data_IF_276949950732
#
_entry.id   IF_276949950732
#
_cell.length_a   1.000
_cell.length_b   1.000
_cell.length_c   1.000
_cell.angle_alpha   90.00
_cell.angle_beta   90.00
_cell.angle_gamma   90.00
#
_symmetry.space_group_name_H-M   'P 1'
#
loop_
_entity.id
_entity.type
_entity.pdbx_description
1 polymer ?
#
# COMPACT_ATOMS: atom_id res chain seq x y z
N UNK A 1 24.58 4.15 17.46
CA UNK A 1 23.52 4.16 15.72
C UNK A 1 23.51 2.95 15.58
N UNK A 2 22.37 2.61 15.51
CA UNK A 2 22.08 1.18 14.91
C UNK A 2 22.08 1.81 12.98
N UNK A 3 22.84 0.29 12.57
CA UNK A 3 23.35 0.70 11.40
C UNK A 3 22.56 -1.04 10.75
N UNK A 4 22.09 -1.24 9.16
CA UNK A 4 22.08 -2.37 9.08
C UNK A 4 22.50 -2.45 6.82
N UNK A 5 22.61 -3.42 6.84
CA UNK A 5 22.43 -3.78 5.29
C UNK A 5 21.17 -3.32 4.68
N UNK A 6 21.19 -2.51 3.86
CA UNK A 6 20.08 -1.92 2.87
C UNK A 6 19.04 -3.14 2.69
N UNK A 7 19.65 -3.82 2.22
CA UNK A 7 18.91 -5.26 1.09
C UNK A 7 18.18 -6.40 2.55
N UNK A 8 19.17 -6.19 3.14
CA UNK A 8 18.73 -7.22 4.40
C UNK A 8 17.05 -6.63 5.22
N UNK A 9 17.57 -5.36 5.67
CA UNK A 9 16.64 -4.63 5.87
C UNK A 9 14.90 -4.23 5.35
N UNK A 10 15.49 -4.46 3.91
CA UNK A 10 14.47 -4.14 3.15
C UNK A 10 13.69 -5.53 3.04
N UNK A 11 14.35 -6.19 3.21
CA UNK A 11 13.60 -7.97 2.75
C UNK A 11 12.96 -8.33 4.60
N UNK A 12 13.50 -7.94 5.26
CA UNK A 12 12.55 -7.83 7.29
C UNK A 12 11.33 -7.13 6.81
N UNK A 13 11.68 -5.97 6.23
CA UNK A 13 10.12 -4.78 6.24
C UNK A 13 9.26 -5.44 5.08
N UNK A 14 9.50 -6.24 3.99
CA UNK A 14 8.58 -6.81 2.99
C UNK A 14 8.14 -7.83 3.97
N UNK A 15 8.80 -8.44 4.37
CA UNK A 15 8.38 -10.17 5.35
C UNK A 15 7.65 -9.64 6.22
N UNK A 16 7.49 -8.90 6.58
CA UNK A 16 6.74 -8.52 8.12
C UNK A 16 5.78 -8.17 7.53
N UNK A 17 5.65 -7.02 6.23
CA UNK A 17 4.27 -6.10 5.78
C UNK A 17 3.55 -7.79 5.15
N UNK A 18 3.83 -8.69 4.80
CA UNK A 18 3.14 -10.16 4.26
C UNK A 18 2.29 -10.71 4.86
N UNK A 19 3.57 -11.21 6.47
CA UNK A 19 2.97 -11.62 7.98
C UNK A 19 1.85 -10.83 8.38
N UNK A 20 1.51 -9.63 7.80
CA UNK A 20 0.66 -8.29 8.78
C UNK A 20 -0.24 -8.73 7.52
N UNK A 21 -0.26 -9.13 6.15
CA UNK A 21 -1.59 -9.51 5.55
C UNK A 21 -1.74 -7.74 4.61
N UNK A 22 -0.75 -6.92 4.52
CA UNK A 22 -0.77 -5.79 3.62
C UNK A 22 -0.62 -5.99 2.43
N UNK A 23 -1.74 -5.22 1.84
CA UNK A 23 -2.40 -5.92 0.59
C UNK A 23 -1.54 -5.27 -0.06
N UNK A 24 -1.12 -6.08 -1.96
CA UNK A 24 -0.43 -6.28 -2.43
C UNK A 24 0.08 -5.20 -3.16
N UNK A 25 -0.98 -4.20 -3.63
CA UNK A 25 -0.49 -3.40 -4.29
C UNK A 25 -0.05 -1.94 -2.84
N UNK A 26 0.16 -2.26 -1.39
CA UNK A 26 0.38 -1.42 -0.88
C UNK A 26 2.07 -1.79 -0.34
N UNK A 27 2.10 -3.35 -0.50
CA UNK A 27 3.48 -3.77 -0.12
C UNK A 27 4.18 -3.05 -1.53
N UNK A 28 3.25 -3.05 -2.71
CA UNK A 28 4.52 -2.62 -4.39
C UNK A 28 4.98 -0.80 -3.95
N UNK A 29 4.03 -0.15 -3.37
CA UNK A 29 4.17 0.96 -2.90
C UNK A 29 5.22 0.94 -1.54
N UNK A 30 5.27 0.45 -0.97
CA UNK A 30 6.83 0.19 0.33
C UNK A 30 8.05 0.15 -1.06
N UNK A 31 7.68 -1.27 -1.71
CA UNK A 31 9.65 -1.21 -2.60
C UNK A 31 9.65 -0.47 -3.59
N UNK A 32 8.69 0.40 -4.14
CA UNK A 32 8.65 1.58 -5.21
C UNK A 32 9.38 2.76 -4.37
N UNK A 33 8.80 2.69 -3.06
CA UNK A 33 9.65 3.87 -2.21
C UNK A 33 11.42 3.47 -1.71
N UNK A 34 11.44 2.49 -1.13
CA UNK A 34 12.48 1.59 -0.88
C UNK A 34 13.74 1.56 -2.22
N UNK A 35 13.38 1.87 -3.74
CA UNK A 35 13.91 1.63 -4.67
C UNK A 35 14.39 3.20 -4.79
N UNK A 36 13.47 4.16 -4.30
CA UNK A 36 14.33 5.60 -4.75
C UNK A 36 15.36 5.75 -3.30
N UNK A 37 15.10 5.29 -2.38
CA UNK A 37 16.07 5.35 -1.20
C UNK A 37 17.41 4.73 -1.87
N UNK A 38 17.23 3.34 -2.30
CA UNK A 38 18.45 2.59 -3.04
C UNK A 38 19.29 3.60 -4.13
N UNK A 39 18.59 4.02 -5.26
CA UNK A 39 19.28 5.11 -6.05
C UNK A 39 19.38 6.18 -4.99
N UNK A 40 19.07 6.62 -4.43
CA UNK A 40 19.68 8.12 -3.43
C UNK A 40 20.83 7.29 -2.88
N UNK A 41 20.83 6.18 -2.15
CA UNK A 41 22.26 5.61 -1.30
C UNK A 41 23.38 5.55 -2.60
N UNK A 42 23.19 5.04 -4.14
CA UNK A 42 23.43 4.66 -4.66
C UNK A 42 24.57 5.44 -5.04
N UNK A 43 23.58 6.67 -5.35
CA UNK A 43 24.45 8.49 -6.45
C UNK A 43 25.60 9.12 -4.85
N UNK A 44 24.95 9.17 -3.72
CA UNK A 44 25.80 9.00 -2.24
C UNK A 44 26.54 8.45 -1.94
N UNK A 45 27.19 7.39 -2.40
CA UNK A 45 28.33 6.03 -2.32
C UNK A 45 27.95 5.81 -0.95
N UNK A 46 26.65 5.54 -0.51
CA UNK A 46 26.43 4.96 0.76
C UNK A 46 25.96 3.71 0.74
N UNK A 47 26.60 2.79 1.60
CA UNK A 47 26.69 1.51 1.61
C UNK A 47 25.65 0.83 2.86
N UNK A 48 25.93 1.55 3.73
CA UNK A 48 24.90 0.83 4.96
C UNK A 48 24.04 1.65 5.27
N UNK A 49 22.88 1.36 5.79
CA UNK A 49 21.66 2.41 5.80
C UNK A 49 21.97 2.28 7.85
N UNK A 50 21.63 3.73 7.88
CA UNK A 50 21.16 4.07 8.79
C UNK A 50 19.74 5.02 9.13
N UNK A 51 18.63 5.31 10.29
CA UNK A 51 17.61 5.96 10.29
C UNK A 51 18.11 8.00 9.35
N UNK A 52 19.70 7.83 9.78
CA UNK A 52 19.61 9.58 9.37
C UNK A 52 20.24 9.43 7.65
N UNK A 53 20.16 8.01 6.88
CA UNK A 53 20.21 8.15 5.67
C UNK A 53 18.97 8.23 5.36
N UNK A 54 17.92 7.75 5.74
CA UNK A 54 16.64 8.04 5.72
C UNK A 54 15.85 9.32 5.67
N UNK A 55 16.22 9.99 6.70
CA UNK A 55 15.91 11.37 6.85
C UNK A 55 16.74 12.39 6.09
N UNK A 56 17.94 12.18 6.03
CA UNK A 56 18.65 13.16 4.65
C UNK A 56 17.73 12.90 3.32
N UNK A 57 17.59 11.56 2.96
CA UNK A 57 16.97 11.13 2.06
C UNK A 57 15.97 12.38 1.87
N UNK A 58 15.04 12.02 2.92
CA UNK A 58 13.06 12.66 3.00
C UNK A 58 13.79 14.40 2.54
N UNK A 59 14.50 14.65 3.16
CA UNK A 59 14.98 16.33 3.00
C UNK A 59 15.40 16.88 2.47
N UNK A 60 16.43 15.82 1.09
CA UNK A 60 16.61 16.33 0.03
C UNK A 60 15.52 16.38 -0.71
N UNK A 61 15.15 15.43 -0.88
CA UNK A 61 13.48 14.83 -1.81
C UNK A 61 11.96 15.90 -1.40
N UNK A 62 12.33 16.60 -0.45
CA UNK A 62 10.53 17.80 0.09
C UNK A 62 11.66 18.81 -0.08
N UNK A 63 12.82 19.27 0.05
CA UNK A 63 13.85 20.77 0.10
C UNK A 63 12.94 21.53 0.99
N UNK A 64 12.69 21.29 2.21
CA UNK A 64 11.84 22.07 3.48
C UNK A 64 10.65 21.66 2.98
N UNK A 65 9.82 21.61 2.20
CA UNK A 65 8.41 21.84 1.80
C UNK A 65 8.16 20.74 3.09
N UNK A 66 7.19 21.97 4.01
CA UNK A 66 6.40 21.13 5.57
C UNK A 66 5.50 19.85 4.83
N UNK A 67 5.57 19.12 6.07
CA UNK A 67 4.70 17.77 6.03
C UNK A 67 3.27 17.92 5.42
N UNK A 68 2.70 19.01 6.16
CA UNK A 68 0.71 18.98 5.36
C UNK A 68 1.32 19.58 4.11
N UNK A 69 1.99 20.15 3.77
CA UNK A 69 1.56 20.38 2.06
C UNK A 69 2.44 19.40 1.37
N UNK A 70 2.65 18.42 1.91
CA UNK A 70 3.47 17.36 0.93
C UNK A 70 2.20 16.74 0.21
N UNK A 71 2.19 16.12 -1.05
CA UNK A 71 1.12 14.97 -1.35
C UNK A 71 1.05 14.01 -0.98
N UNK A 72 -0.43 13.80 -1.04
CA UNK A 72 -0.26 11.77 -0.70
C UNK A 72 0.49 10.84 -1.05
N UNK A 73 1.29 10.95 -2.24
CA UNK A 73 2.36 10.15 -2.45
C UNK A 73 3.95 10.46 -1.39
N UNK A 74 4.09 11.83 -1.41
CA UNK A 74 5.02 11.64 -0.40
C UNK A 74 4.94 11.81 1.02
N UNK A 75 3.55 12.01 1.37
CA UNK A 75 3.33 11.78 2.70
C UNK A 75 3.20 10.08 3.03
N UNK A 76 3.30 9.06 1.64
CA UNK A 76 3.40 7.89 1.93
C UNK A 76 4.76 7.53 2.41
N UNK A 77 5.45 8.16 1.14
CA UNK A 77 6.77 7.98 1.13
C UNK A 77 7.96 8.66 2.70
N UNK A 78 7.60 9.38 3.11
CA UNK A 78 7.78 9.78 4.43
C UNK A 78 7.46 8.30 5.83
N UNK A 79 6.15 8.15 5.52
CA UNK A 79 5.62 6.80 6.04
C UNK A 79 6.94 5.67 6.13
N UNK A 80 6.71 5.32 4.68
CA UNK A 80 7.37 3.85 4.47
C UNK A 80 8.83 3.83 5.05
N UNK A 81 9.34 5.24 4.78
CA UNK A 81 11.16 5.42 5.64
C UNK A 81 10.92 5.29 6.77
N UNK A 82 9.55 6.11 7.57
CA UNK A 82 9.73 5.56 9.18
C UNK A 82 9.06 3.81 9.52
N UNK A 83 8.49 3.53 8.85
CA UNK A 83 8.70 2.16 8.83
C UNK A 83 9.85 1.49 8.92
N UNK A 84 10.36 2.06 7.97
CA UNK A 84 11.99 1.24 8.07
C UNK A 84 13.09 1.67 8.60
N UNK A 85 12.57 2.75 9.73
CA UNK A 85 13.43 3.35 10.88
C UNK A 85 13.24 2.39 11.91
N UNK A 86 11.77 2.14 11.86
CA UNK A 86 11.08 1.53 13.23
C UNK A 86 11.73 -0.16 12.89
N UNK A 87 11.84 -0.89 11.89
CA UNK A 87 11.76 -2.27 11.97
C UNK A 87 13.60 -2.12 12.45
N UNK A 88 14.63 -1.15 11.36
CA UNK A 88 15.84 -0.95 12.33
C UNK A 88 15.95 -1.01 13.69
N UNK A 89 15.79 -0.39 14.61
CA UNK A 89 15.24 0.02 15.76
C UNK A 89 14.87 -1.29 16.72
N UNK A 90 13.62 -1.23 15.85
CA UNK A 90 12.94 -2.40 17.01
C UNK A 90 13.11 -3.81 16.55
N UNK A 91 13.24 -3.97 15.12
CA UNK A 91 13.31 -5.85 15.02
C UNK A 91 12.13 -5.72 13.99
N UNK A 92 10.88 -4.94 14.42
CA UNK A 92 9.48 -5.47 13.98
C UNK A 92 8.74 -4.19 13.87
N UNK A 93 7.61 -4.30 13.11
CA UNK A 93 6.43 -3.14 12.91
C UNK A 93 5.48 -3.05 13.57
N UNK A 94 5.78 -1.87 15.05
CA UNK A 94 4.83 -1.63 15.72
C UNK A 94 3.37 -1.65 15.60
N UNK A 95 3.19 -0.61 14.48
CA UNK A 95 1.94 -0.05 14.01
C UNK A 95 0.79 -1.72 14.20
N UNK A 96 -0.08 -1.50 14.17
CA UNK A 96 -1.53 -2.23 13.71
C UNK A 96 -1.49 -2.41 12.41
N UNK A 97 -1.62 -3.23 11.57
CA UNK A 97 -1.84 -3.34 10.02
C UNK A 97 -3.91 -2.62 10.53
N UNK A 98 -3.37 -1.69 9.55
CA UNK A 98 -4.81 -1.13 9.32
C UNK A 98 -5.98 -2.31 9.14
N UNK A 99 -6.76 -2.56 9.64
CA UNK A 99 -7.66 -4.19 9.51
C UNK A 99 -7.96 -3.61 7.94
N UNK A 100 -7.95 -4.90 6.86
CA UNK A 100 -8.58 -4.60 5.75
C UNK A 100 -9.79 -4.96 6.05
N UNK A 101 -10.70 -3.79 5.06
CA UNK A 101 -12.05 -3.41 5.52
C UNK A 101 -12.60 -4.87 4.54
N UNK A 102 -13.57 -6.10 5.39
CA UNK A 102 -13.83 -7.42 5.02
C UNK A 102 -14.26 -7.12 3.02
N UNK A 103 -13.55 -7.52 2.43
CA UNK A 103 -14.31 -7.88 0.87
C UNK A 103 -15.58 -7.58 0.90
N UNK A 104 -16.25 -6.66 0.39
CA UNK A 104 -17.57 -6.49 0.23
C UNK A 104 -18.08 -7.69 -0.56
N UNK A 105 -18.95 -8.43 -0.38
CA UNK A 105 -19.12 -9.93 -0.92
C UNK A 105 -21.12 -8.91 -1.05
N UNK A 106 -20.77 -9.75 -2.35
CA UNK A 106 -22.14 -9.34 -3.49
C UNK A 106 -22.60 -10.61 -3.18
N UNK A 107 -24.25 -10.60 -2.70
CA UNK A 107 -25.07 -11.66 -2.53
C UNK A 107 -26.24 -11.34 -3.20
N UNK A 108 -27.03 -12.55 -3.32
CA UNK A 108 -27.98 -12.63 -4.27
C UNK A 108 -27.92 -12.74 -5.76
N UNK A 109 -28.92 -12.47 -6.53
CA UNK A 109 -28.75 -13.44 -7.98
C UNK A 109 -27.94 -12.39 -9.22
N UNK A 110 -28.11 -11.04 -8.58
CA UNK A 110 -27.20 -9.83 -8.77
C UNK A 110 -25.88 -9.69 -8.57
N UNK A 111 -25.61 -10.31 -7.28
CA UNK A 111 -24.11 -10.53 -6.31
C UNK A 111 -23.60 -11.91 -7.37
N UNK A 112 -24.39 -12.74 -7.92
CA UNK A 112 -23.37 -13.75 -8.28
C UNK A 112 -22.96 -13.26 -9.90
N UNK A 113 -23.98 -12.35 -10.48
CA UNK A 113 -23.64 -11.86 -11.86
C UNK A 113 -22.22 -10.66 -11.82
N UNK A 114 -22.21 -9.74 -10.47
CA UNK A 114 -21.54 -9.41 -10.21
C UNK A 114 -20.45 -10.12 -10.28
N UNK A 115 -20.08 -11.19 -9.07
CA UNK A 115 -18.76 -11.47 -9.20
C UNK A 115 -18.34 -12.21 -10.03
N UNK A 116 -19.04 -12.79 -11.18
CA UNK A 116 -18.76 -13.40 -11.91
C UNK A 116 -17.72 -13.00 -13.19
N UNK A 117 -18.61 -11.18 -13.35
CA UNK A 117 -17.88 -10.32 -13.76
C UNK A 117 -16.81 -9.79 -13.55
N UNK A 118 -16.63 -9.34 -11.94
CA UNK A 118 -15.06 -9.34 -11.11
C UNK A 118 -14.23 -10.08 -11.70
N UNK A 119 -14.45 -11.84 -11.68
CA UNK A 119 -13.72 -12.99 -11.80
C UNK A 119 -13.21 -13.02 -13.36
N UNK A 120 -14.10 -12.78 -13.88
CA UNK A 120 -13.51 -12.67 -15.47
C UNK A 120 -12.65 -11.35 -16.05
N UNK A 121 -12.95 -10.27 -15.17
CA UNK A 121 -11.75 -8.74 -15.68
C UNK A 121 -10.62 -9.04 -14.45
N UNK A 122 -10.40 -9.75 -13.45
CA UNK A 122 -9.65 -10.49 -13.06
C UNK A 122 -8.19 -10.83 -13.76
N UNK A 123 -9.02 -11.66 -15.35
CA UNK A 123 -7.88 -12.54 -15.78
C UNK A 123 -7.39 -11.60 -17.01
N UNK A 124 -8.08 -10.35 -17.27
CA UNK A 124 -7.79 -9.38 -18.35
C UNK A 124 -7.16 -7.86 -18.07
N UNK A 125 -7.68 -7.74 -16.74
CA UNK A 125 -7.29 -6.07 -16.31
C UNK A 125 -6.01 -6.19 -15.24
N UNK A 126 -5.58 -4.99 -15.55
CA UNK A 126 -4.49 -5.07 -13.77
C UNK A 126 -5.10 -4.93 -12.57
N UNK A 127 -4.59 -5.79 -11.59
CA UNK A 127 -5.22 -5.53 -10.25
C UNK A 127 -5.93 -4.11 -9.17
N UNK A 128 -5.35 -3.01 -9.90
CA UNK A 128 -5.99 -1.69 -9.38
C UNK A 128 -7.29 -1.41 -10.16
N UNK A 129 -7.18 -1.79 -11.78
CA UNK A 129 -8.31 -1.71 -12.43
C UNK A 129 -9.63 -2.26 -11.57
N UNK A 130 -9.67 -3.73 -11.74
CA UNK A 130 -10.33 -4.32 -11.18
C UNK A 130 -11.18 -4.06 -9.60
N UNK A 131 -10.24 -3.38 -8.92
CA UNK A 131 -10.27 -3.23 -7.70
C UNK A 131 -11.15 -1.60 -7.62
N UNK A 132 -10.67 -1.05 -8.55
CA UNK A 132 -11.94 0.10 -8.89
C UNK A 132 -13.72 -0.21 -9.25
N UNK A 133 -12.96 -1.34 -10.43
CA UNK A 133 -14.78 -1.90 -10.53
C UNK A 133 -15.69 -2.70 -9.45
N UNK A 134 -14.61 -3.40 -8.50
CA UNK A 134 -15.01 -3.68 -7.67
C UNK A 134 -15.93 -2.67 -6.70
N UNK A 135 -15.24 -1.58 -6.32
CA UNK A 135 -15.26 -0.23 -5.59
C UNK A 135 -17.04 0.37 -6.51
N UNK A 136 -17.08 0.14 -7.70
CA UNK A 136 -18.27 1.12 -8.68
C UNK A 136 -19.51 0.03 -8.77
N UNK A 137 -18.89 -0.96 -8.67
CA UNK A 137 -20.08 -2.34 -8.15
C UNK A 137 -20.75 -2.01 -6.72
N UNK A 138 -20.01 -2.02 -5.67
CA UNK A 138 -19.95 -2.01 -4.37
C UNK A 138 -21.09 -0.63 -4.21
N UNK A 139 -20.45 0.25 -4.91
CA UNK A 139 -21.68 1.61 -4.64
C UNK A 139 -22.97 1.61 -5.82
N UNK A 140 -22.73 0.97 -6.67
CA UNK A 140 -24.32 0.41 -7.45
C UNK A 140 -24.79 -0.72 -6.62
N UNK A 141 -24.16 -1.60 -5.77
CA UNK A 141 -25.17 -2.66 -5.52
C UNK A 141 -26.05 -2.24 -4.21
N UNK A 142 -25.09 -1.34 -3.49
CA UNK A 142 -26.32 -0.44 -1.96
C UNK A 142 -26.87 0.60 -2.47
N UNK A 143 -26.79 1.15 -3.75
CA UNK A 143 -27.73 2.00 -4.38
C UNK A 143 -29.10 1.09 -4.62
N UNK A 144 -28.50 0.50 -5.42
CA UNK A 144 -30.01 -1.00 -5.50
C UNK A 144 -30.33 -1.57 -4.38
N UNK A 145 -29.94 -2.34 -3.53
CA UNK A 145 -30.29 -2.31 -2.57
C UNK A 145 -31.41 -1.02 -1.68
N UNK A 146 -30.39 0.10 -1.46
CA UNK A 146 -31.51 0.80 -0.38
C UNK A 146 -32.96 1.27 -1.57
N UNK A 147 -33.31 1.48 -2.76
CA UNK A 147 -33.97 1.45 -4.00
C UNK A 147 -34.87 0.21 -3.72
N UNK A 148 -34.97 -0.69 -3.20
CA UNK A 148 -35.40 -2.17 -3.41
C UNK A 148 -35.37 -2.70 -4.48
N UNK A 149 -34.44 -2.48 -5.61
CA UNK A 149 -34.73 -2.84 -6.77
C UNK A 149 -33.47 -4.15 -7.07
N UNK A 150 -33.33 -4.86 -5.92
CA UNK A 150 -32.00 -6.04 -6.28
C UNK A 150 -32.54 -7.15 -7.14
N UNK A 151 -33.75 -7.36 -7.12
CA UNK A 151 -34.23 -8.83 -8.14
C UNK A 151 -35.19 -8.99 -8.60
N UNK A 152 -36.28 -8.11 -8.71
CA UNK A 152 -37.16 -8.03 -9.58
C UNK A 152 -37.49 -7.11 -11.02
N UNK A 153 -36.38 -6.12 -11.13
CA UNK A 153 -36.32 -5.39 -12.52
C UNK A 153 -35.60 -5.73 -13.23
N UNK A 154 -34.77 -6.88 -13.33
CA UNK A 154 -33.89 -7.20 -14.64
C UNK A 154 -34.39 -8.59 -14.97
#
# INVERSE_FOLDING_TARGET
MEESNFYDLRKQVVQQLRERHYAPLTICAFKSSYNKLECYMLENRIEIYSARVGEDFLKTRHKGVAYAQLSDFEKNMVRHIRIMNEVLHTGIIIGKPTPRSPMFEFKGDLGIQFNEFICHERRIKSPLTVSKYHLYLRDLFNFLKENNKLVKDF
#
